data_IF_346273850865
#
_entry.id   IF_346273850865
#
_cell.length_a   1.000
_cell.length_b   1.000
_cell.length_c   1.000
_cell.angle_alpha   90.00
_cell.angle_beta   90.00
_cell.angle_gamma   90.00
#
_symmetry.space_group_name_H-M   'P 1'
#
loop_
_entity.id
_entity.type
_entity.pdbx_description
1 polymer ?
#
# COMPACT_ATOMS: atom_id res chain seq x y z
N UNK A 1 -10.91 -4.97 -14.20
CA UNK A 1 -9.52 -4.89 -13.78
C UNK A 1 -8.53 -5.45 -13.16
N UNK A 2 -7.32 -5.74 -14.07
CA UNK A 2 -6.42 -7.05 -14.48
C UNK A 2 -6.31 -8.30 -12.97
N UNK A 3 -6.24 -7.50 -12.19
CA UNK A 3 -5.52 -7.73 -10.42
C UNK A 3 -6.55 -8.95 -10.43
N UNK A 4 -7.61 -9.16 -10.23
CA UNK A 4 -8.60 -10.53 -9.94
C UNK A 4 -8.58 -11.42 -11.20
N UNK A 5 -8.41 -11.75 -12.40
CA UNK A 5 -8.70 -12.44 -13.65
C UNK A 5 -6.92 -13.19 -13.15
N UNK A 6 -6.09 -12.95 -12.71
CA UNK A 6 -4.89 -13.38 -12.44
C UNK A 6 -4.77 -14.43 -11.28
N UNK A 7 -6.00 -14.01 -10.35
CA UNK A 7 -5.97 -14.98 -9.21
C UNK A 7 -6.90 -16.46 -9.42
N UNK A 8 -6.60 -17.00 -8.26
CA UNK A 8 -7.17 -18.52 -8.47
C UNK A 8 -8.28 -18.08 -7.70
N UNK A 9 -9.33 -18.53 -7.87
CA UNK A 9 -11.02 -18.66 -6.53
C UNK A 9 -10.26 -18.64 -4.93
N UNK A 10 -11.05 -17.37 -4.61
CA UNK A 10 -10.38 -17.78 -2.79
C UNK A 10 -8.49 -17.09 -2.79
N UNK A 11 -8.55 -16.59 -4.07
CA UNK A 11 -6.43 -15.97 -3.71
C UNK A 11 -6.72 -14.89 -2.36
N UNK A 12 -5.74 -14.49 -2.41
CA UNK A 12 -5.22 -13.63 -1.10
C UNK A 12 -4.30 -12.37 -1.74
N UNK A 13 -4.53 -11.50 -2.02
CA UNK A 13 -3.56 -10.45 -2.36
C UNK A 13 -3.04 -9.69 -1.14
N UNK A 14 -1.42 -9.69 -0.82
CA UNK A 14 -0.35 -9.32 0.44
C UNK A 14 -0.15 -7.60 -0.03
N UNK A 15 -0.89 -6.66 0.61
CA UNK A 15 -0.38 -5.65 0.12
C UNK A 15 0.61 -4.99 1.05
N UNK A 16 1.80 -4.31 0.93
CA UNK A 16 2.79 -3.72 1.42
C UNK A 16 3.12 -2.59 1.03
N UNK A 17 2.78 -1.15 0.99
CA UNK A 17 3.79 0.28 0.82
C UNK A 17 3.89 0.74 1.68
N UNK A 18 4.34 1.96 1.23
CA UNK A 18 4.76 3.33 2.09
C UNK A 18 3.00 4.01 2.62
N UNK A 19 3.14 4.17 4.50
CA UNK A 19 1.69 4.75 4.57
C UNK A 19 1.89 6.29 4.84
N UNK A 20 1.09 6.82 5.72
CA UNK A 20 0.95 8.40 5.57
C UNK A 20 1.74 8.69 6.59
N UNK A 21 2.38 9.95 6.84
CA UNK A 21 3.45 9.96 7.72
C UNK A 21 4.28 9.31 8.35
N UNK A 22 5.03 8.62 7.17
CA UNK A 22 6.12 7.27 6.85
C UNK A 22 7.23 8.67 7.43
N UNK A 23 8.77 8.33 8.00
CA UNK A 23 9.64 9.41 8.32
C UNK A 23 10.15 9.60 6.71
N UNK A 24 10.13 8.49 5.67
CA UNK A 24 10.51 8.93 4.36
C UNK A 24 9.72 10.24 4.25
N UNK A 25 8.34 10.28 4.31
CA UNK A 25 7.32 10.94 3.94
C UNK A 25 7.27 12.60 4.06
N UNK A 26 8.04 12.66 6.10
CA UNK A 26 8.32 13.90 6.59
C UNK A 26 9.29 14.57 6.21
N UNK A 27 10.53 14.08 4.94
CA UNK A 27 11.95 14.04 4.76
C UNK A 27 11.70 14.90 3.55
N UNK A 28 10.99 14.51 2.76
CA UNK A 28 10.40 15.37 1.64
C UNK A 28 10.52 16.80 1.49
N UNK A 29 11.57 17.59 0.88
CA UNK A 29 11.63 19.08 0.54
C UNK A 29 10.39 19.48 -0.54
N UNK A 30 9.81 20.73 -0.19
CA UNK A 30 8.44 21.65 -0.65
C UNK A 30 9.10 20.94 -2.60
N UNK A 31 10.07 21.27 -3.04
CA UNK A 31 10.42 20.61 -4.64
C UNK A 31 10.40 18.99 -4.93
N UNK A 32 9.76 18.81 -4.13
CA UNK A 32 9.97 17.31 -4.26
C UNK A 32 8.06 16.76 -3.98
N UNK A 33 7.38 17.01 -4.18
CA UNK A 33 5.68 17.17 -3.88
C UNK A 33 5.18 17.05 -5.09
N UNK A 34 4.90 16.07 -5.63
CA UNK A 34 4.12 16.33 -7.19
C UNK A 34 2.73 16.48 -7.26
N UNK A 35 2.37 15.83 -6.16
CA UNK A 35 0.78 16.00 -5.72
C UNK A 35 0.22 15.61 -4.46
N UNK A 36 -1.00 15.50 -3.94
CA UNK A 36 -1.36 15.02 -2.57
C UNK A 36 -0.93 13.61 -2.84
N UNK A 37 0.04 13.40 -1.31
CA UNK A 37 0.66 11.79 -0.99
C UNK A 37 1.49 11.50 -1.96
N UNK A 38 1.81 11.90 -3.16
CA UNK A 38 2.46 11.92 -4.45
C UNK A 38 4.30 12.35 -4.80
N UNK A 39 5.09 12.09 -4.44
CA UNK A 39 6.66 12.87 -3.91
C UNK A 39 7.76 11.88 -4.99
N UNK A 40 8.40 12.99 -5.59
CA UNK A 40 9.87 12.48 -6.70
C UNK A 40 11.40 12.29 -5.61
N UNK A 41 11.45 11.33 -5.58
CA UNK A 41 13.10 11.00 -4.92
C UNK A 41 14.22 11.49 -5.46
N UNK A 42 14.97 11.85 -5.11
CA UNK A 42 16.51 12.24 -5.50
C UNK A 42 16.66 11.31 -6.72
N UNK A 43 16.67 10.46 -6.87
CA UNK A 43 17.39 9.61 -7.71
C UNK A 43 16.11 9.67 -9.21
N UNK A 44 14.97 10.34 -8.80
CA UNK A 44 14.07 10.71 -10.41
C UNK A 44 12.57 9.05 -10.23
N UNK A 45 12.57 8.46 -8.91
CA UNK A 45 11.77 7.69 -9.00
C UNK A 45 10.42 8.13 -7.81
N UNK A 46 9.74 7.66 -8.08
CA UNK A 46 8.31 8.47 -7.11
C UNK A 46 7.71 7.27 -5.93
N UNK A 47 7.12 7.90 -5.21
CA UNK A 47 7.03 7.80 -3.97
C UNK A 47 5.25 8.00 -3.80
N UNK A 48 4.00 7.14 -3.18
CA UNK A 48 2.97 7.66 -2.95
C UNK A 48 3.00 7.05 -1.45
N UNK A 49 2.15 7.51 -0.63
CA UNK A 49 1.97 7.32 0.61
C UNK A 49 0.44 6.97 0.74
N UNK A 50 0.09 5.79 1.24
CA UNK A 50 -1.59 5.50 1.17
C UNK A 50 -1.78 5.67 2.31
N UNK A 51 -3.59 5.97 2.34
CA UNK A 51 -4.05 5.86 4.02
C UNK A 51 -4.87 4.35 3.83
N UNK A 52 -5.17 4.34 5.34
CA UNK A 52 -6.30 2.70 4.85
C UNK A 52 -7.38 3.03 4.59
N UNK A 53 -8.07 3.99 4.59
CA UNK A 53 -9.29 4.24 4.00
C UNK A 53 -9.19 4.46 2.31
N UNK A 54 -8.29 5.00 1.31
CA UNK A 54 -8.21 5.17 0.46
C UNK A 54 -7.65 3.81 -0.31
N UNK A 55 -6.77 2.99 0.51
CA UNK A 55 -6.59 1.62 0.00
C UNK A 55 -7.87 0.44 -0.22
N UNK A 56 -8.44 0.63 1.22
CA UNK A 56 -9.53 -0.08 0.90
C UNK A 56 -10.58 0.40 0.07
N UNK A 57 -11.09 1.85 0.12
CA UNK A 57 -11.96 2.38 -1.29
C UNK A 57 -10.92 1.65 -2.91
N UNK A 58 -9.95 1.70 -2.93
CA UNK A 58 -9.16 0.91 -4.04
C UNK A 58 -9.69 -0.38 -4.18
N UNK A 59 -9.44 -1.03 -3.49
CA UNK A 59 -9.69 -2.31 -3.33
C UNK A 59 -10.97 -3.39 -3.67
N UNK A 60 -11.49 -1.96 -2.83
CA UNK A 60 -13.45 -2.61 -3.46
C UNK A 60 -13.79 -2.04 -4.20
N UNK A 61 -13.24 -0.86 -5.31
CA UNK A 61 -13.80 -0.51 -6.25
C UNK A 61 -13.02 -1.83 -7.49
N UNK A 62 -12.29 -2.52 -7.11
CA UNK A 62 -11.85 -3.48 -7.85
C UNK A 62 -12.23 -4.90 -7.61
N UNK A 63 -13.20 -4.65 -6.53
CA UNK A 63 -13.39 -6.11 -6.66
C UNK A 63 -13.20 -7.11 -5.68
N UNK A 64 -12.56 -6.60 -4.37
CA UNK A 64 -11.40 -7.26 -3.38
C UNK A 64 -12.25 -7.19 -2.32
N UNK A 65 -12.51 -8.04 -1.47
CA UNK A 65 -12.59 -8.30 0.29
C UNK A 65 -11.58 -7.60 1.04
N UNK A 66 -11.71 -6.31 1.99
CA UNK A 66 -10.74 -6.15 2.78
C UNK A 66 -10.89 -7.20 4.02
N UNK A 67 -9.89 -7.96 4.18
CA UNK A 67 -9.80 -8.87 5.02
C UNK A 67 -9.07 -7.74 6.60
N UNK A 68 -8.35 -7.19 6.26
CA UNK A 68 -7.00 -6.53 7.54
C UNK A 68 -6.66 -5.37 6.63
N UNK A 69 -6.57 -4.11 7.03
CA UNK A 69 -6.01 -2.95 6.35
C UNK A 69 -5.51 -2.25 7.62
N UNK A 70 -3.96 -2.41 8.23
CA UNK A 70 -3.34 -1.03 9.29
C UNK A 70 -2.18 -0.97 8.88
N UNK A 71 -2.16 0.01 9.35
CA UNK A 71 -0.73 0.53 9.54
C UNK A 71 0.02 -0.20 10.49
N UNK A 72 1.88 -0.71 10.33
CA UNK A 72 2.19 -1.18 10.80
C UNK A 72 3.21 -0.37 11.43
N UNK A 73 3.48 0.14 12.60
CA UNK A 73 4.80 0.60 12.97
C UNK A 73 6.30 -0.07 13.49
N UNK A 74 6.89 0.06 12.53
CA UNK A 74 8.40 -1.13 12.98
C UNK A 74 9.65 0.05 13.39
N UNK A 75 10.10 0.11 13.93
CA UNK A 75 11.66 0.92 14.53
C UNK A 75 12.67 -0.38 13.17
N UNK A 76 13.46 1.37 12.39
CA UNK A 76 14.94 0.36 11.44
C UNK A 76 16.21 0.89 12.11
N UNK A 77 16.42 -0.28 12.88
CA UNK A 77 18.10 0.36 13.80
C UNK A 77 19.01 0.20 12.81
N UNK A 78 20.08 1.08 12.55
CA UNK A 78 20.78 1.31 11.61
C UNK A 78 22.16 1.16 12.90
N UNK A 79 22.68 0.32 13.26
CA UNK A 79 23.66 -0.01 14.45
C UNK A 79 24.52 0.25 14.07
N UNK A 80 25.17 0.64 12.96
CA UNK A 80 26.67 0.99 12.52
C UNK A 80 26.72 2.58 12.69
N UNK A 81 25.45 3.31 12.42
CA UNK A 81 25.61 5.12 12.58
C UNK A 81 24.53 5.16 13.65
N UNK A 82 24.53 4.38 14.48
CA UNK A 82 23.64 4.47 15.97
C UNK A 82 22.48 5.38 15.87
N UNK A 83 21.77 5.25 14.84
CA UNK A 83 20.73 6.08 14.19
C UNK A 83 19.24 4.77 14.39
N UNK A 84 18.45 5.29 14.92
CA UNK A 84 16.93 4.65 14.99
C UNK A 84 15.81 5.38 14.35
N UNK A 85 15.45 4.89 13.19
CA UNK A 85 14.65 5.68 12.38
C UNK A 85 12.63 4.75 12.55
N UNK A 86 12.18 5.57 13.07
CA UNK A 86 10.70 4.84 13.15
C UNK A 86 10.18 4.87 11.52
N UNK A 87 9.53 3.60 11.32
CA UNK A 87 8.91 3.53 10.21
C UNK A 87 7.28 3.28 10.24
N UNK A 88 6.37 3.73 9.23
CA UNK A 88 5.35 3.52 9.18
C UNK A 88 4.98 2.95 8.10
N UNK A 89 4.83 1.44 7.85
CA UNK A 89 4.35 0.74 6.56
C UNK A 89 3.09 0.81 6.63
N UNK A 90 2.41 0.86 5.80
CA UNK A 90 1.16 0.03 6.01
C UNK A 90 1.23 -0.99 5.48
N UNK A 91 0.70 -2.37 6.40
CA UNK A 91 0.48 -4.16 5.70
C UNK A 91 -0.92 -4.28 5.52
N UNK A 92 -1.40 -4.31 4.74
CA UNK A 92 -2.75 -5.19 4.13
C UNK A 92 -2.72 -6.37 3.81
N UNK A 93 -3.67 -7.31 5.04
CA UNK A 93 -3.93 -8.70 4.51
C UNK A 93 -5.02 -8.51 3.46
N UNK A 94 -5.55 -8.58 2.56
CA UNK A 94 -6.56 -8.35 1.64
C UNK A 94 -7.11 -9.79 0.85
N UNK A 95 -8.96 -10.20 1.57
CA UNK A 95 -8.47 -11.57 0.85
C UNK A 95 -9.60 -11.20 -0.42
N UNK A 96 -9.58 -12.20 -1.82
CA UNK A 96 -10.18 -11.56 -3.26
C UNK A 96 -11.64 -12.43 -2.70
N UNK A 97 -12.76 -11.91 -2.60
CA UNK A 97 -13.56 -12.37 -2.83
C UNK A 97 -14.29 -12.31 -4.40
N UNK A 98 -13.85 -13.35 -5.08
CA UNK A 98 -14.14 -13.07 -6.55
C UNK A 98 -15.25 -14.34 -5.80
N UNK A 99 -16.55 -13.23 -6.29
CA UNK A 99 -17.84 -13.61 -6.80
C UNK A 99 -17.53 -13.77 -7.91
N UNK A 100 -17.66 -15.22 -8.14
CA UNK A 100 -17.75 -16.24 -9.54
C UNK A 100 -19.26 -15.73 -10.33
N UNK A 101 -19.72 -14.63 -10.84
CA UNK A 101 -20.39 -14.01 -11.42
C UNK A 101 -20.90 -15.49 -11.92
N UNK A 102 -22.30 -16.24 -11.69
CA UNK A 102 -22.80 -17.29 -11.96
C UNK A 102 -23.37 -17.62 -13.40
N UNK A 103 -23.49 -16.44 -14.07
CA UNK A 103 -23.72 -16.28 -15.38
C UNK A 103 -22.60 -16.13 -16.55
N UNK A 104 -21.12 -16.04 -15.65
CA UNK A 104 -20.24 -16.42 -16.61
C UNK A 104 -19.85 -17.91 -17.01
N UNK A 105 -20.72 -18.43 -17.78
CA UNK A 105 -20.11 -19.82 -18.77
C UNK A 105 -18.85 -19.86 -19.20
N UNK A 106 -17.69 -20.43 -18.94
CA UNK A 106 -17.42 -20.89 -20.06
C UNK A 106 -17.26 -21.69 -20.99
#
# INVERSE_FOLDING_TARGET
>A
MWMSSVLKPGGIVLFRDYGLYDHAMLRFNHGQKLSENFYVRQDGTRAYYFSEEFLSSLFEKANFEVVCNRYVFKETVNKKEDICVPRNCIRENLHVKVTIDPYIKY
#
